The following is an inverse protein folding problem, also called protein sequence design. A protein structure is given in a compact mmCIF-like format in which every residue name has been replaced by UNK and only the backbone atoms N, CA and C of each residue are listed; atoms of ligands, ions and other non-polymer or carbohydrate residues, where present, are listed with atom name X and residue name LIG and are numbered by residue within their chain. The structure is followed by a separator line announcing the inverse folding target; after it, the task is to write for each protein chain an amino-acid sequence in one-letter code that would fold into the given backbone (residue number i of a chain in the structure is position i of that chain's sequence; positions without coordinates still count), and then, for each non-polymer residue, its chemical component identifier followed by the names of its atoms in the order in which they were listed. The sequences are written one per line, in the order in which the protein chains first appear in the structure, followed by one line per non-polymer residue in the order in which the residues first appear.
data_IF_405743200598
#
_entry.id   IF_405743200598
#
_cell.length_a   1.000
_cell.length_b   1.000
_cell.length_c   1.000
_cell.angle_alpha   90.00
_cell.angle_beta   90.00
_cell.angle_gamma   90.00
#
_symmetry.space_group_name_H-M   'P 1'
#
loop_
_entity.id
_entity.type
_entity.pdbx_description
1 polymer ?
#
# COMPACT_ATOMS: atom_id res chain seq x y z
N UNK A 1 -21.26 -19.47 17.31
CA UNK A 1 -20.21 -20.70 18.43
C UNK A 1 -20.53 -20.28 19.70
N UNK A 2 -20.62 -21.65 20.52
CA UNK A 2 -20.57 -20.81 22.24
C UNK A 2 -19.72 -19.75 22.28
N UNK A 3 -19.87 -19.00 23.38
CA UNK A 3 -18.57 -18.46 24.05
C UNK A 3 -17.81 -18.63 25.18
N UNK A 4 -18.74 -19.99 25.60
CA UNK A 4 -17.21 -20.80 26.32
C UNK A 4 -16.31 -21.81 25.62
N UNK A 5 -16.57 -21.93 23.93
CA UNK A 5 -15.56 -22.65 23.56
C UNK A 5 -14.76 -21.08 22.91
N UNK A 6 -15.07 -20.04 22.88
CA UNK A 6 -14.31 -18.64 22.48
C UNK A 6 -13.13 -18.50 23.66
N UNK A 7 -13.31 -18.74 24.90
CA UNK A 7 -13.24 -18.77 26.17
C UNK A 7 -11.94 -20.00 26.10
N UNK A 8 -12.48 -21.08 25.87
CA UNK A 8 -11.65 -22.48 25.61
C UNK A 8 -9.97 -22.12 24.84
N UNK A 9 -10.16 -21.24 23.77
CA UNK A 9 -9.37 -21.16 22.56
C UNK A 9 -8.49 -20.17 22.90
N UNK A 10 -9.27 -19.14 23.87
CA UNK A 10 -8.44 -17.80 24.57
C UNK A 10 -7.63 -18.63 25.61
N UNK A 11 -7.88 -19.30 26.12
CA UNK A 11 -7.17 -20.23 26.83
C UNK A 11 -5.85 -20.73 26.83
N UNK A 12 -6.40 -21.59 25.61
CA UNK A 12 -4.83 -22.15 25.01
C UNK A 12 -4.04 -21.21 24.29
N UNK A 13 -4.32 -20.30 23.28
CA UNK A 13 -3.62 -19.15 22.62
C UNK A 13 -2.51 -18.66 24.03
N UNK A 14 -3.24 -18.12 24.97
CA UNK A 14 -2.39 -17.58 26.73
C UNK A 14 -1.39 -18.44 27.14
N UNK A 15 -1.91 -20.25 26.57
CA UNK A 15 -0.79 -20.84 26.77
C UNK A 15 0.46 -21.26 26.40
N UNK A 16 0.08 -21.00 25.00
CA UNK A 16 1.09 -20.87 23.67
C UNK A 16 2.11 -20.03 24.10
N UNK A 17 1.35 -19.37 24.03
CA UNK A 17 2.09 -17.46 24.28
C UNK A 17 2.78 -17.61 25.32
N UNK A 18 2.55 -18.38 26.73
CA UNK A 18 3.05 -18.31 27.79
C UNK A 18 4.43 -19.56 27.39
N UNK A 19 4.15 -20.22 26.24
CA UNK A 19 5.43 -21.27 25.37
C UNK A 19 6.97 -20.82 25.31
N UNK A 20 6.64 -19.58 24.12
CA UNK A 20 6.80 -18.82 23.30
C UNK A 20 7.87 -17.84 23.76
N UNK A 21 7.34 -17.09 25.27
CA UNK A 21 8.52 -16.26 25.82
C UNK A 21 9.67 -17.10 26.57
N UNK A 22 10.06 -18.36 26.82
CA UNK A 22 11.11 -18.60 27.80
C UNK A 22 11.40 -19.13 26.55
N UNK A 23 11.25 -19.61 25.43
CA UNK A 23 12.22 -19.76 23.90
C UNK A 23 12.89 -18.27 23.82
N UNK A 24 12.23 -17.19 23.44
CA UNK A 24 12.25 -15.70 23.40
C UNK A 24 13.56 -15.60 23.99
N UNK A 25 13.72 -15.54 25.56
CA UNK A 25 14.52 -15.05 26.78
C UNK A 25 16.12 -16.57 26.19
N UNK A 26 15.65 -17.40 26.26
CA UNK A 26 16.72 -18.98 25.51
C UNK A 26 17.73 -18.42 24.39
N UNK A 27 16.51 -17.67 23.76
CA UNK A 27 17.82 -16.94 22.37
C UNK A 27 18.42 -15.59 22.30
N UNK A 28 17.81 -14.54 23.54
CA UNK A 28 18.37 -13.46 23.90
C UNK A 28 19.92 -13.97 24.43
N UNK A 29 19.73 -14.96 25.43
CA UNK A 29 21.02 -15.49 26.25
C UNK A 29 21.87 -15.95 25.37
N UNK A 30 21.39 -16.94 23.80
CA UNK A 30 22.49 -17.36 23.11
C UNK A 30 23.48 -17.01 23.09
N UNK A 31 24.76 -17.87 23.84
CA UNK A 31 26.20 -17.12 23.04
C UNK A 31 26.84 -18.37 22.37
N UNK A 32 27.24 -18.21 21.79
CA UNK A 32 27.43 -19.43 20.44
C UNK A 32 29.01 -19.64 21.11
N UNK A 33 29.47 -21.23 21.71
CA UNK A 33 30.39 -21.54 22.20
C UNK A 33 30.91 -21.63 21.33
N UNK A 34 32.09 -21.62 21.71
CA UNK A 34 33.61 -21.89 20.15
C UNK A 34 33.37 -23.17 19.83
N UNK A 35 32.85 -22.89 18.50
CA UNK A 35 33.28 -24.35 17.51
C UNK A 35 31.57 -24.69 17.60
N UNK A 36 30.56 -24.54 18.49
CA UNK A 36 29.30 -24.71 18.01
C UNK A 36 28.69 -23.48 17.01
N UNK A 37 28.61 -24.30 15.72
CA UNK A 37 28.21 -23.27 14.78
C UNK A 37 26.60 -22.61 15.17
N UNK A 38 26.67 -21.48 14.24
CA UNK A 38 25.62 -20.70 14.26
C UNK A 38 24.04 -21.19 14.43
N UNK A 39 24.02 -22.83 13.82
CA UNK A 39 22.81 -23.53 13.53
C UNK A 39 21.82 -23.63 14.72
N UNK A 40 22.11 -24.23 16.21
CA UNK A 40 21.51 -23.85 17.04
C UNK A 40 20.79 -22.74 17.22
N UNK A 41 21.14 -21.73 17.09
CA UNK A 41 20.66 -20.25 17.38
C UNK A 41 19.45 -20.33 16.04
N UNK A 42 19.71 -20.16 14.73
CA UNK A 42 18.88 -20.84 13.58
C UNK A 42 17.73 -21.07 13.70
N UNK A 43 17.99 -22.36 14.18
CA UNK A 43 17.02 -24.05 14.40
C UNK A 43 15.80 -22.81 15.75
N UNK A 44 16.14 -22.79 16.63
CA UNK A 44 15.76 -21.93 18.18
C UNK A 44 15.24 -20.95 17.46
N UNK A 45 15.67 -19.94 16.58
CA UNK A 45 14.99 -18.72 16.02
C UNK A 45 13.72 -19.17 15.06
N UNK A 46 14.03 -20.21 14.07
CA UNK A 46 13.01 -20.62 13.38
C UNK A 46 11.78 -21.08 13.99
N UNK A 47 12.02 -22.58 15.38
CA UNK A 47 11.11 -22.82 16.15
C UNK A 47 9.54 -21.74 16.61
N UNK A 48 10.66 -20.83 16.86
CA UNK A 48 9.83 -19.54 18.12
C UNK A 48 9.28 -18.95 16.78
N UNK A 49 9.83 -18.48 15.53
CA UNK A 49 8.84 -17.94 14.59
C UNK A 49 7.75 -18.81 13.93
N UNK A 50 8.50 -20.05 14.21
CA UNK A 50 6.99 -20.94 13.83
C UNK A 50 5.83 -21.16 14.79
N UNK A 51 5.95 -21.34 16.14
CA UNK A 51 5.38 -21.06 16.98
C UNK A 51 4.65 -19.51 17.24
N UNK A 52 5.17 -18.70 16.79
CA UNK A 52 4.65 -17.39 16.67
C UNK A 52 3.69 -17.14 15.47
N UNK A 53 4.17 -17.21 14.96
CA UNK A 53 2.87 -17.62 13.27
C UNK A 53 1.88 -18.06 13.51
N UNK A 54 1.92 -19.74 14.27
CA UNK A 54 0.48 -20.26 14.28
C UNK A 54 0.04 -19.22 15.37
N UNK A 55 0.38 -18.88 16.21
CA UNK A 55 -0.15 -17.94 17.47
C UNK A 55 -1.08 -16.76 16.66
N UNK A 56 -0.32 -16.28 15.63
CA UNK A 56 -0.83 -15.32 15.25
C UNK A 56 -1.79 -15.66 14.10
N UNK A 57 -2.24 -16.71 13.41
CA UNK A 57 -3.19 -17.42 12.43
C UNK A 57 -3.89 -17.68 13.46
N UNK A 58 -3.86 -18.70 14.46
CA UNK A 58 -4.94 -18.83 15.87
C UNK A 58 -5.85 -17.45 16.32
N UNK A 59 -4.87 -16.10 16.75
CA UNK A 59 -5.56 -14.72 16.77
C UNK A 59 -6.67 -14.17 15.35
N UNK A 60 -5.80 -14.68 14.48
CA UNK A 60 -6.71 -13.92 13.44
C UNK A 60 -8.10 -14.60 13.24
N UNK A 61 -8.11 -16.10 13.32
CA UNK A 61 -9.05 -16.62 13.51
C UNK A 61 -10.40 -16.59 14.54
N UNK A 62 -9.75 -16.21 15.57
CA UNK A 62 -10.42 -15.68 17.55
C UNK A 62 -10.90 -14.27 16.70
N UNK A 63 -10.11 -13.57 16.28
CA UNK A 63 -10.79 -12.49 15.78
C UNK A 63 -11.80 -12.46 14.95
N UNK A 64 -11.84 -13.04 13.79
CA UNK A 64 -13.00 -13.42 12.84
C UNK A 64 -14.36 -13.75 13.57
N UNK A 65 -14.29 -14.38 14.77
CA UNK A 65 -15.31 -15.06 15.78
C UNK A 65 -15.93 -13.99 16.23
N UNK A 66 -14.77 -13.22 16.83
CA UNK A 66 -15.01 -12.32 18.03
C UNK A 66 -15.84 -11.07 17.04
N UNK A 67 -15.55 -10.70 15.69
CA UNK A 67 -16.31 -9.72 14.98
C UNK A 67 -17.63 -10.53 14.42
N UNK A 68 -17.76 -12.17 14.20
CA UNK A 68 -19.12 -12.62 14.09
C UNK A 68 -20.47 -12.14 15.42
N UNK A 69 -18.95 -12.36 16.63
CA UNK A 69 -20.21 -11.47 17.76
C UNK A 69 -20.64 -10.86 17.82
N UNK A 70 -19.31 -10.06 17.44
CA UNK A 70 -19.91 -8.14 17.68
C UNK A 70 -20.87 -7.84 16.45
N UNK A 71 -20.71 -7.69 15.26
CA UNK A 71 -21.75 -8.29 14.16
C UNK A 71 -23.26 -8.47 14.18
N UNK A 72 -23.47 -9.61 15.33
CA UNK A 72 -24.49 -10.09 15.76
C UNK A 72 -25.03 -9.86 16.67
N UNK A 73 -24.53 -8.41 16.81
CA UNK A 73 -25.16 -7.34 17.98
C UNK A 73 -26.43 -6.86 17.84
N UNK A 74 -25.95 -6.04 16.48
CA UNK A 74 -26.54 -4.74 15.64
C UNK A 74 -28.26 -5.54 15.66
N UNK A 75 -27.87 -6.74 15.14
CA UNK A 75 -29.64 -7.05 14.38
C UNK A 75 -30.44 -7.75 15.55
N UNK A 76 -30.38 -8.12 16.68
CA UNK A 76 -31.00 -8.37 17.76
C UNK A 76 -31.82 -7.68 19.36
N UNK A 77 -32.31 -6.70 19.14
CA UNK A 77 -33.46 -6.21 20.09
C UNK A 77 -33.31 -6.83 21.18
N UNK A 78 -32.37 -6.03 22.03
CA UNK A 78 -32.11 -4.87 22.78
C UNK A 78 -32.96 -5.09 24.11
N UNK A 79 -33.23 -6.21 24.30
CA UNK A 79 -34.08 -6.17 25.85
C UNK A 79 -34.26 -7.72 26.67
N UNK A 80 -33.34 -8.70 26.61
CA UNK A 80 -33.11 -9.91 27.25
C UNK A 80 -32.11 -10.54 27.89
N UNK A 81 -30.85 -10.04 27.72
CA UNK A 81 -29.61 -10.80 27.80
C UNK A 81 -28.50 -9.81 28.28
N UNK A 82 -28.78 -9.06 29.30
CA UNK A 82 -27.68 -8.44 29.89
C UNK A 82 -26.26 -8.73 30.28
N UNK A 83 -26.41 -10.13 30.93
CA UNK A 83 -25.89 -11.11 31.18
C UNK A 83 -24.84 -11.64 30.27
N UNK A 84 -25.16 -12.37 29.56
CA UNK A 84 -24.76 -12.84 27.99
C UNK A 84 -24.06 -11.58 27.05
N UNK A 85 -24.55 -10.21 27.17
CA UNK A 85 -23.83 -9.24 27.14
C UNK A 85 -22.35 -9.22 27.55
N UNK A 86 -22.47 -8.92 29.25
CA UNK A 86 -21.60 -8.56 30.00
C UNK A 86 -19.92 -9.91 29.91
N UNK A 87 -20.73 -11.49 29.56
CA UNK A 87 -19.52 -12.07 29.02
C UNK A 87 -18.74 -12.30 28.08
N UNK A 88 -19.94 -11.32 26.64
CA UNK A 88 -18.92 -11.11 25.52
C UNK A 88 -17.88 -9.85 25.27
N UNK A 89 -18.68 -9.43 26.43
CA UNK A 89 -17.24 -7.93 26.75
C UNK A 89 -16.24 -8.38 27.49
N UNK A 90 -16.48 -9.43 28.47
CA UNK A 90 -15.25 -9.57 28.78
C UNK A 90 -14.17 -10.42 27.58
N UNK A 91 -14.60 -11.18 26.75
CA UNK A 91 -14.10 -12.18 26.07
C UNK A 91 -13.57 -11.46 24.72
N UNK A 92 -14.16 -10.17 24.60
CA UNK A 92 -13.80 -9.13 23.76
C UNK A 92 -12.29 -8.66 24.41
N UNK A 93 -12.46 -7.89 25.41
CA UNK A 93 -11.44 -7.41 26.32
C UNK A 93 -10.31 -8.29 26.22
N UNK A 94 -10.43 -9.21 26.54
CA UNK A 94 -9.24 -10.84 26.72
C UNK A 94 -8.47 -10.81 25.64
N UNK A 95 -9.79 -10.96 24.31
CA UNK A 95 -9.35 -11.14 22.79
C UNK A 95 -7.96 -10.00 22.56
N UNK A 96 -8.59 -8.63 23.09
CA UNK A 96 -7.98 -7.40 22.24
C UNK A 96 -6.48 -7.44 23.41
N UNK A 97 -6.32 -7.51 24.95
CA UNK A 97 -5.22 -8.17 25.40
C UNK A 97 -4.11 -9.05 24.92
N UNK A 98 -4.73 -9.90 24.82
CA UNK A 98 -3.92 -10.92 23.86
C UNK A 98 -3.25 -10.64 22.62
N UNK A 99 -3.63 -9.98 21.38
CA UNK A 99 -3.66 -9.44 21.20
C UNK A 99 -2.25 -8.10 21.16
N UNK A 100 -2.59 -7.64 21.78
CA UNK A 100 -1.11 -6.50 22.45
C UNK A 100 -0.59 -7.30 22.78
N UNK A 101 -0.65 -8.43 23.57
CA UNK A 101 0.42 -9.35 23.93
C UNK A 101 1.46 -10.10 23.05
N UNK A 102 0.84 -10.41 21.80
CA UNK A 102 0.93 -11.48 20.47
C UNK A 102 2.13 -10.17 19.98
N UNK A 103 1.40 -8.74 19.78
CA UNK A 103 2.78 -7.65 19.12
C UNK A 103 3.68 -7.15 20.19
N UNK A 104 3.75 -7.30 20.88
CA UNK A 104 4.58 -7.25 22.55
C UNK A 104 5.62 -8.51 21.94
N UNK A 105 5.39 -9.69 22.08
CA UNK A 105 6.26 -10.82 21.67
C UNK A 105 6.89 -10.52 20.15
N UNK A 106 6.11 -10.46 19.57
CA UNK A 106 6.92 -10.38 18.07
C UNK A 106 8.05 -8.92 18.26
N UNK A 107 7.70 -7.75 18.70
CA UNK A 107 9.00 -7.30 18.99
C UNK A 107 9.83 -7.62 20.07
N UNK A 108 9.96 -7.94 20.91
CA UNK A 108 10.71 -9.21 22.29
C UNK A 108 11.82 -9.76 21.35
N UNK A 109 11.13 -10.85 20.23
CA UNK A 109 11.52 -11.38 19.41
C UNK A 109 12.53 -11.03 18.72
N UNK A 110 12.48 -9.81 17.92
CA UNK A 110 13.13 -9.14 16.74
C UNK A 110 14.43 -8.71 17.53
N UNK A 111 14.08 -8.20 18.78
CA UNK A 111 15.35 -7.82 19.69
C UNK A 111 15.93 -8.88 20.27
N UNK A 112 15.43 -9.82 20.42
CA UNK A 112 16.00 -11.48 20.90
C UNK A 112 17.33 -11.78 19.43
N UNK A 113 16.15 -11.95 18.59
CA UNK A 113 17.07 -12.13 17.52
C UNK A 113 18.59 -10.97 16.88
N UNK A 114 18.04 -9.74 17.29
CA UNK A 114 19.37 -8.73 17.06
C UNK A 114 20.40 -9.20 18.22
N UNK A 115 19.80 -9.02 19.52
CA UNK A 115 21.07 -9.33 20.30
C UNK A 115 22.09 -10.91 20.57
N UNK A 116 21.18 -11.92 19.98
CA UNK A 116 21.58 -13.17 19.77
C UNK A 116 22.98 -13.41 18.20
N UNK A 117 22.39 -12.27 17.59
CA UNK A 117 23.07 -11.94 15.97
C UNK A 117 24.60 -10.79 16.86
N UNK A 118 24.36 -10.05 17.46
CA UNK A 118 25.28 -9.27 18.34
C UNK A 118 26.41 -10.14 19.05
N UNK A 119 25.84 -10.45 19.95
CA UNK A 119 26.80 -11.81 20.30
C UNK A 119 27.35 -12.82 19.74
N UNK A 120 26.70 -13.56 18.54
CA UNK A 120 27.47 -14.61 18.29
C UNK A 120 28.50 -13.71 17.12
N UNK A 121 28.15 -12.35 17.03
CA UNK A 121 29.50 -11.98 15.48
C UNK A 121 30.77 -11.23 17.06
N UNK A 122 30.39 -10.91 17.96
CA UNK A 122 31.67 -10.64 19.08
C UNK A 122 32.14 -12.02 19.04
N UNK A 123 31.48 -12.93 20.00
CA UNK A 123 31.88 -14.36 19.92
C UNK A 123 33.27 -15.12 18.57
N UNK A 124 32.77 -14.23 17.27
CA UNK A 124 33.32 -15.09 16.03
C UNK A 124 34.43 -13.81 16.15
N UNK A 125 34.33 -12.47 16.49
CA UNK A 125 35.22 -11.87 16.32
C UNK A 125 36.81 -12.27 17.41
N UNK A 126 36.06 -12.66 19.00
CA UNK A 126 37.46 -13.57 19.58
C UNK A 126 37.97 -14.29 18.85
N UNK A 127 37.09 -15.65 18.21
CA UNK A 127 37.99 -16.60 17.84
C UNK A 127 39.00 -16.16 16.72
N UNK A 128 38.78 -15.29 16.42
CA UNK A 128 39.33 -14.94 14.92
C UNK A 128 40.78 -13.59 15.31
N UNK A 129 40.72 -13.49 16.78
CA UNK A 129 42.21 -12.62 17.37
C UNK A 129 42.72 -13.65 17.65
N UNK A 130 42.00 -14.58 18.21
CA UNK A 130 42.98 -15.95 19.42
C UNK A 130 43.52 -16.76 18.42
N UNK A 131 42.91 -16.89 16.69
CA UNK A 131 43.63 -17.51 15.53
C UNK A 131 44.89 -16.78 15.13
N UNK A 132 44.79 -15.43 15.13
CA UNK A 132 45.72 -14.47 14.78
C UNK A 132 46.89 -14.61 15.44
N UNK A 133 46.85 -14.89 17.23
CA UNK A 133 47.65 -14.02 18.04
C UNK A 133 48.75 -15.43 17.94
N UNK A 134 47.96 -16.85 17.81
CA UNK A 134 48.59 -17.98 17.52
C UNK A 134 49.66 -18.23 16.34
N UNK A 135 49.23 -17.31 15.27
CA UNK A 135 50.03 -17.25 13.94
C UNK A 135 51.65 -16.06 14.14
N UNK A 136 51.25 -15.17 14.71
CA UNK A 136 52.34 -14.45 14.79
C UNK A 136 53.31 -14.89 15.75
N UNK A 137 53.44 -15.83 16.45
CA UNK A 137 54.15 -16.74 17.51
C UNK A 137 55.06 -17.41 16.54
N UNK A 138 54.92 -18.20 15.49
CA UNK A 138 55.35 -19.14 14.81
C UNK A 138 56.23 -18.56 13.76
N UNK A 139 56.33 -17.89 13.25
CA UNK A 139 57.44 -16.86 12.37
C UNK A 139 58.45 -16.67 12.36
N UNK A 140 58.29 -16.48 13.71
CA UNK A 140 60.15 -15.56 14.33
C UNK A 140 61.27 -16.73 14.46
N UNK A 141 61.26 -18.27 14.41
CA UNK A 141 61.94 -18.83 14.74
C UNK A 141 62.63 -19.75 13.17
N UNK A 142 63.42 -19.53 12.34
CA UNK A 142 64.12 -19.94 11.62
C UNK A 142 65.79 -19.08 11.59
N UNK A 143 66.66 -19.52 11.79
CA UNK A 143 68.09 -19.22 12.00
C UNK A 143 68.56 -20.14 10.18
N UNK A 144 69.35 -19.04 9.52
CA UNK A 144 69.67 -19.53 8.38
C UNK A 144 71.72 -19.72 8.60
N UNK A 145 72.30 -20.95 9.22
CA UNK A 145 73.55 -21.18 9.18
C UNK A 145 74.21 -21.82 7.87
N UNK A 146 75.77 -21.01 7.92
CA UNK A 146 76.41 -20.42 6.64
C UNK A 146 76.84 -22.05 6.46
N UNK A 147 76.71 -22.59 4.82
CA UNK A 147 77.21 -23.77 4.32
C UNK A 147 78.43 -23.54 3.34
N UNK A 148 79.16 -24.29 3.30
CA UNK A 148 80.57 -24.33 2.59
C UNK A 148 80.02 -24.28 0.78
N UNK A 149 80.92 -23.69 0.23
CA UNK A 149 80.77 -23.72 -1.49
C UNK A 149 80.53 -24.40 -2.28
N UNK A 150 81.13 -25.79 -1.86
CA UNK A 150 80.95 -27.13 -2.46
C UNK A 150 79.20 -27.78 -2.03
N UNK A 151 79.00 -27.46 -0.55
CA UNK A 151 77.75 -27.66 -0.02
C UNK A 151 76.50 -26.94 -1.16
N UNK A 152 77.22 -25.68 -1.26
CA UNK A 152 76.25 -24.35 -2.10
C UNK A 152 76.14 -25.08 -3.46
N UNK A 153 76.88 -25.30 -4.26
CA UNK A 153 76.58 -26.01 -5.53
C UNK A 153 76.05 -27.45 -5.63
N UNK A 154 75.68 -28.09 -4.85
CA UNK A 154 75.16 -29.00 -4.36
C UNK A 154 73.66 -28.49 -4.10
N UNK A 155 73.47 -27.64 -2.88
CA UNK A 155 72.13 -27.10 -2.66
C UNK A 155 71.72 -26.29 -3.87
N UNK A 156 72.66 -25.51 -4.50
CA UNK A 156 71.87 -24.73 -5.62
C UNK A 156 71.44 -26.52 -6.70
N UNK A 157 71.84 -27.09 -7.08
CA UNK A 157 71.15 -28.44 -8.05
C UNK A 157 70.26 -28.73 -7.30
N UNK A 158 70.02 -28.90 -6.08
CA UNK A 158 68.81 -29.02 -4.83
C UNK A 158 68.04 -28.50 -5.05
N UNK A 159 67.99 -27.00 -5.12
CA UNK A 159 67.08 -26.40 -5.42
C UNK A 159 66.46 -25.89 -6.24
N UNK A 160 67.01 -25.96 -7.66
CA UNK A 160 67.12 -26.29 -8.92
C UNK A 160 65.91 -27.23 -9.03
N UNK A 161 66.26 -28.32 -8.88
CA UNK A 161 65.59 -29.30 -8.62
C UNK A 161 63.92 -29.30 -7.69
N UNK A 162 64.38 -28.94 -6.41
CA UNK A 162 62.98 -28.52 -5.52
C UNK A 162 62.09 -27.23 -6.06
N UNK A 163 62.92 -26.03 -7.11
CA UNK A 163 61.83 -25.11 -7.57
C UNK A 163 61.22 -25.61 -9.00
N UNK A 164 61.76 -26.71 -9.27
CA UNK A 164 61.16 -27.39 -10.56
C UNK A 164 59.95 -28.14 -9.93
N UNK A 165 60.22 -28.80 -9.33
CA UNK A 165 59.08 -29.50 -7.99
C UNK A 165 58.25 -28.77 -7.55
N UNK A 166 58.65 -27.35 -7.33
CA UNK A 166 57.46 -26.35 -6.72
C UNK A 166 56.64 -25.29 -7.92
N UNK A 167 57.43 -25.45 -9.09
CA UNK A 167 56.50 -24.90 -10.23
C UNK A 167 55.56 -25.93 -10.93
N UNK A 168 56.45 -27.41 -10.78
CA UNK A 168 54.80 -28.17 -10.84
C UNK A 168 53.82 -27.98 -10.33
N UNK A 169 54.34 -28.37 -8.62
CA UNK A 169 52.99 -28.20 -7.48
C UNK A 169 52.10 -27.24 -7.74
N UNK A 170 52.57 -25.39 -7.84
CA UNK A 170 52.38 -24.68 -8.56
C UNK A 170 51.22 -24.65 -10.17
N UNK A 171 51.57 -25.41 -10.81
CA UNK A 171 51.25 -25.66 -12.12
C UNK A 171 50.09 -26.16 -11.72
N UNK A 172 50.54 -27.29 -11.53
CA UNK A 172 48.66 -28.58 -10.39
C UNK A 172 47.94 -27.80 -9.62
N UNK A 173 48.46 -26.70 -9.30
CA UNK A 173 47.38 -25.89 -7.95
C UNK A 173 46.84 -24.76 -8.97
N UNK A 174 47.46 -24.10 -10.14
CA UNK A 174 46.74 -23.05 -10.87
C UNK A 174 45.61 -24.18 -11.87
N UNK A 175 46.07 -25.17 -12.04
CA UNK A 175 44.90 -25.95 -12.96
C UNK A 175 44.15 -26.45 -12.41
N UNK A 176 43.75 -26.68 -10.87
CA UNK A 176 43.21 -26.89 -10.34
C UNK A 176 42.13 -25.83 -9.51
N UNK A 177 43.08 -24.70 -9.59
CA UNK A 177 42.21 -23.29 -9.20
C UNK A 177 41.68 -23.10 -10.96
N UNK A 178 42.00 -23.00 -11.92
CA UNK A 178 41.35 -22.52 -13.10
C UNK A 178 40.09 -23.79 -13.23
N UNK A 179 39.96 -24.92 -13.21
CA UNK A 179 38.97 -25.87 -13.04
C UNK A 179 37.84 -25.53 -12.52
N UNK A 180 38.31 -25.09 -10.58
CA UNK A 180 37.09 -24.00 -9.87
C UNK A 180 36.91 -23.01 -10.75
N UNK A 181 37.57 -22.12 -11.47
CA UNK A 181 37.04 -20.58 -11.92
C UNK A 181 35.91 -21.25 -13.05
N UNK A 182 36.41 -21.90 -13.94
CA UNK A 182 35.47 -22.64 -14.98
C UNK A 182 33.66 -23.84 -14.26
N UNK A 183 33.95 -24.01 -13.46
CA UNK A 183 33.05 -24.58 -13.10
C UNK A 183 32.02 -23.39 -11.91
N UNK A 184 32.99 -22.32 -11.61
CA UNK A 184 32.11 -21.70 -11.18
C UNK A 184 31.45 -20.35 -11.92
N UNK A 185 31.92 -20.28 -13.53
CA UNK A 185 31.39 -19.50 -14.35
C UNK A 185 30.34 -20.26 -14.92
N UNK A 186 30.45 -21.14 -15.29
CA UNK A 186 29.44 -22.36 -15.43
C UNK A 186 28.42 -22.04 -14.83
N UNK A 187 28.45 -22.42 -13.08
CA UNK A 187 27.04 -22.57 -12.46
C UNK A 187 27.05 -20.90 -12.45
N UNK A 188 27.69 -19.72 -12.22
CA UNK A 188 27.29 -18.55 -12.70
C UNK A 188 26.24 -18.25 -14.44
N UNK A 189 26.46 -18.53 -15.09
CA UNK A 189 26.02 -19.09 -16.12
C UNK A 189 24.59 -19.81 -16.59
N UNK A 190 24.46 -20.63 -15.70
CA UNK A 190 22.88 -21.08 -15.34
C UNK A 190 22.64 -20.93 -14.33
N UNK A 191 23.05 -20.34 -13.44
CA UNK A 191 22.25 -19.14 -12.78
C UNK A 191 21.46 -17.89 -13.34
N UNK A 192 22.29 -17.74 -14.39
CA UNK A 192 22.03 -16.66 -15.15
C UNK A 192 20.63 -16.79 -16.28
N UNK A 193 20.86 -18.06 -16.75
CA UNK A 193 19.62 -18.48 -17.64
C UNK A 193 18.58 -18.72 -17.04
N UNK A 194 19.11 -19.73 -15.51
CA UNK A 194 17.47 -19.72 -14.73
C UNK A 194 17.00 -18.36 -14.16
N UNK A 195 17.71 -17.59 -14.25
CA UNK A 195 16.99 -15.81 -13.75
C UNK A 195 16.18 -15.37 -15.32
N UNK A 196 17.13 -15.48 -16.30
CA UNK A 196 16.15 -15.22 -17.30
C UNK A 196 14.97 -15.93 -17.67
N UNK A 197 14.78 -17.60 -17.31
CA UNK A 197 13.71 -18.32 -17.60
C UNK A 197 12.69 -17.94 -16.49
N UNK A 198 13.14 -17.35 -15.23
CA UNK A 198 12.32 -17.30 -14.17
C UNK A 198 11.63 -15.32 -14.58
N UNK A 199 12.13 -14.60 -15.41
CA UNK A 199 11.69 -13.05 -15.65
C UNK A 199 10.72 -13.40 -17.08
N UNK A 200 11.32 -14.27 -18.07
CA UNK A 200 10.48 -14.81 -19.19
C UNK A 200 8.77 -15.52 -18.52
N UNK A 201 8.88 -16.00 -17.23
CA UNK A 201 7.75 -16.80 -16.22
C UNK A 201 6.84 -15.71 -15.70
N UNK A 202 7.74 -14.58 -15.49
CA UNK A 202 7.19 -13.44 -15.00
C UNK A 202 6.45 -12.54 -15.78
N UNK A 203 7.26 -12.22 -17.17
CA UNK A 203 6.34 -11.50 -18.20
C UNK A 203 4.78 -12.44 -18.75
N UNK A 204 4.84 -14.23 -18.83
CA UNK A 204 3.49 -14.51 -18.91
C UNK A 204 2.76 -14.30 -17.75
N UNK A 205 3.05 -14.37 -16.70
CA UNK A 205 1.95 -14.14 -15.67
C UNK A 205 1.31 -12.49 -15.31
N UNK A 206 2.65 -11.71 -15.79
CA UNK A 206 2.27 -10.27 -15.94
C UNK A 206 1.27 -9.79 -16.85
N UNK A 207 1.49 -10.67 -18.33
CA UNK A 207 -0.04 -10.34 -19.39
C UNK A 207 -0.87 -11.24 -18.79
N UNK A 208 -0.64 -12.41 -18.23
CA UNK A 208 -2.43 -13.32 -17.51
C UNK A 208 -2.70 -12.06 -16.87
N UNK A 209 -2.17 -11.48 -16.00
CA UNK A 209 -3.04 -10.62 -15.04
C UNK A 209 -3.20 -9.58 -15.50
N UNK A 210 -2.41 -8.62 -16.47
CA UNK A 210 -2.97 -7.81 -17.39
C UNK A 210 -3.84 -7.95 -18.07
N UNK A 211 -4.45 -9.51 -18.82
CA UNK A 211 -5.85 -9.57 -19.34
C UNK A 211 -6.69 -10.06 -18.63
N UNK A 212 -6.27 -10.47 -17.24
CA UNK A 212 -7.58 -10.41 -16.36
C UNK A 212 -7.98 -9.53 -16.23
N UNK A 213 -6.96 -8.05 -15.37
CA UNK A 213 -7.38 -7.27 -15.51
C UNK A 213 -7.77 -6.72 -16.19
N UNK A 214 -7.65 -6.27 -17.54
CA UNK A 214 -8.39 -6.15 -18.44
C UNK A 214 -9.33 -6.85 -18.56
N UNK A 215 -10.02 -7.99 -18.41
CA UNK A 215 -11.30 -8.56 -18.64
C UNK A 215 -12.21 -7.95 -17.25
N UNK A 216 -11.67 -7.60 -15.99
CA UNK A 216 -12.19 -7.24 -15.20
C UNK A 216 -12.97 -5.62 -14.91
N UNK A 217 -11.75 -5.08 -15.42
CA UNK A 217 -12.26 -3.50 -16.33
C UNK A 217 -12.76 -3.75 -17.05
N UNK A 218 -13.11 -3.82 -18.13
CA UNK A 218 -13.82 -4.14 -19.28
C UNK A 218 -15.29 -4.52 -18.57
N UNK A 219 -15.38 -5.76 -17.92
CA UNK A 219 -16.24 -6.12 -17.29
C UNK A 219 -17.11 -4.87 -16.36
N UNK A 220 -16.53 -4.25 -15.15
CA UNK A 220 -16.90 -3.30 -14.43
C UNK A 220 -17.67 -2.21 -15.43
N UNK A 221 -16.52 -1.83 -16.60
CA UNK A 221 -16.84 -0.77 -17.41
C UNK A 221 -17.80 -0.29 -17.75
N UNK A 222 -18.42 -1.77 -18.32
CA UNK A 222 -19.76 -2.35 -19.28
C UNK A 222 -21.01 -2.01 -18.18
N UNK A 223 -20.73 -2.54 -17.02
CA UNK A 223 -21.64 -1.90 -15.85
C UNK A 223 -22.19 -0.77 -15.86
N UNK A 224 -20.85 -0.40 -15.18
CA UNK A 224 -20.88 1.40 -14.98
C UNK A 224 -21.47 1.94 -16.00
N UNK A 225 -21.51 1.91 -17.39
CA UNK A 225 -22.27 2.68 -18.02
C UNK A 225 -23.48 2.43 -18.22
N UNK A 226 -24.13 0.97 -18.29
CA UNK A 226 -25.58 1.23 -17.82
C UNK A 226 -26.10 1.31 -17.03
N UNK A 227 -25.52 1.69 -15.46
CA UNK A 227 -26.02 2.63 -14.37
C UNK A 227 -26.01 3.88 -14.53
N UNK A 228 -25.05 4.24 -15.72
CA UNK A 228 -24.72 5.64 -16.03
C UNK A 228 -26.19 5.89 -16.64
N UNK A 229 -26.18 5.41 -17.89
CA UNK A 229 -27.29 5.55 -18.81
C UNK A 229 -29.14 5.05 -18.12
N UNK A 230 -29.04 4.84 -17.17
CA UNK A 230 -30.05 4.36 -16.34
C UNK A 230 -30.35 5.41 -15.34
N UNK A 231 -29.20 5.86 -14.48
CA UNK A 231 -29.57 7.41 -14.45
C UNK A 231 -29.75 8.56 -14.53
N UNK A 232 -29.65 8.91 -15.68
CA UNK A 232 -29.46 9.93 -16.79
C UNK A 232 -31.40 9.85 -17.10
N UNK A 233 -31.66 8.52 -17.55
CA UNK A 233 -32.95 8.41 -18.05
C UNK A 233 -33.72 8.75 -16.39
N UNK A 234 -33.68 8.26 -15.45
CA UNK A 234 -34.33 8.63 -14.25
C UNK A 234 -34.16 9.94 -13.89
N UNK A 235 -33.34 10.94 -13.75
CA UNK A 235 -33.36 12.36 -13.93
C UNK A 235 -33.97 12.69 -14.84
N UNK A 236 -34.02 12.54 -16.35
CA UNK A 236 -35.16 13.38 -17.07
C UNK A 236 -36.37 12.59 -16.72
N UNK A 237 -36.65 11.54 -16.72
CA UNK A 237 -38.08 11.32 -16.33
C UNK A 237 -38.60 12.17 -14.91
N UNK A 238 -37.81 12.34 -14.02
CA UNK A 238 -38.04 12.81 -12.73
C UNK A 238 -37.84 14.40 -12.97
N UNK A 239 -37.10 15.06 -13.61
CA UNK A 239 -37.30 16.44 -13.95
C UNK A 239 -38.58 16.71 -14.76
N UNK A 240 -38.93 15.59 -15.82
CA UNK A 240 -40.38 15.76 -16.50
C UNK A 240 -41.59 15.77 -15.61
N UNK A 241 -41.06 14.71 -14.66
CA UNK A 241 -42.13 14.68 -13.69
C UNK A 241 -42.25 16.17 -12.81
N UNK A 242 -41.63 16.87 -12.38
CA UNK A 242 -41.50 17.90 -12.00
C UNK A 242 -42.25 19.01 -12.54
N UNK A 243 -41.41 18.91 -13.69
CA UNK A 243 -41.88 20.11 -14.76
C UNK A 243 -43.49 19.77 -15.40
N UNK A 244 -43.70 18.28 -15.46
CA UNK A 244 -45.23 18.33 -15.45
C UNK A 244 -46.42 18.43 -14.29
N UNK A 245 -45.81 17.81 -12.92
CA UNK A 245 -46.78 17.75 -11.69
C UNK A 245 -46.32 19.21 -10.58
N UNK A 246 -45.31 19.79 -10.89
CA UNK A 246 -44.85 20.79 -9.98
C UNK A 246 -45.14 22.38 -10.49
N UNK A 247 -44.85 22.20 -11.93
CA UNK A 247 -44.44 23.45 -12.69
C UNK A 247 -46.07 23.81 -13.60
N UNK A 248 -46.49 22.64 -13.55
CA UNK A 248 -48.13 22.82 -14.43
C UNK A 248 -49.22 23.96 -13.39
N UNK A 249 -49.44 22.78 -12.50
CA UNK A 249 -50.46 22.50 -11.68
C UNK A 249 -50.35 23.65 -10.51
N UNK A 250 -49.64 23.40 -9.30
CA UNK A 250 -49.68 24.59 -8.37
C UNK A 250 -48.91 26.09 -9.25
N UNK A 251 -48.56 26.40 -9.92
CA UNK A 251 -47.88 27.48 -10.42
C UNK A 251 -48.85 27.79 -11.24
N UNK A 252 -50.09 27.84 -12.07
CA UNK A 252 -51.10 27.94 -12.46
C UNK A 252 -51.53 28.68 -11.34
N UNK A 253 -51.57 27.87 -10.07
CA UNK A 253 -51.93 28.42 -8.76
C UNK A 253 -51.38 30.02 -8.19
N UNK A 254 -50.03 29.72 -8.30
CA UNK A 254 -48.97 30.80 -7.93
C UNK A 254 -49.63 31.68 -8.87
N UNK A 255 -49.79 31.75 -10.26
CA UNK A 255 -50.02 33.15 -11.13
C UNK A 255 -51.32 33.54 -10.65
N UNK A 256 -52.00 32.55 -10.51
CA UNK A 256 -53.71 33.13 -10.31
C UNK A 256 -53.92 33.36 -8.89
N UNK A 257 -53.28 33.38 -7.84
CA UNK A 257 -53.24 33.96 -6.48
C UNK A 257 -53.04 35.21 -6.31
N UNK A 258 -51.70 35.76 -7.11
CA UNK A 258 -50.92 36.97 -7.09
C UNK A 258 -52.08 37.73 -7.90
N UNK A 259 -52.42 37.80 -9.15
CA UNK A 259 -53.42 37.98 -9.82
C UNK A 259 -54.79 38.45 -9.34
N UNK A 260 -55.42 37.38 -8.69
CA UNK A 260 -56.66 37.77 -7.53
C UNK A 260 -56.70 38.47 -6.45
N UNK A 261 -55.14 38.24 -5.80
CA UNK A 261 -54.99 39.69 -5.06
C UNK A 261 -54.82 40.98 -4.88
N UNK A 262 -54.39 41.46 -6.77
CA UNK A 262 -54.43 42.48 -7.05
C UNK A 262 -55.66 42.88 -7.56
N UNK A 263 -56.34 42.15 -8.28
CA UNK A 263 -57.78 42.67 -8.88
C UNK A 263 -58.57 42.81 -7.18
N UNK A 264 -58.35 41.76 -6.18
CA UNK A 264 -58.99 42.04 -4.96
C UNK A 264 -58.22 43.65 -4.34
N UNK A 265 -57.56 44.06 -4.61
CA UNK A 265 -56.29 45.24 -4.15
C UNK A 265 -56.84 46.79 -4.96
N UNK A 266 -56.90 46.22 -6.14
CA UNK A 266 -57.42 47.35 -6.74
C UNK A 266 -59.02 47.78 -7.12
N UNK A 267 -59.57 46.70 -7.09
CA UNK A 267 -60.79 47.07 -6.11
C UNK A 267 -61.23 46.84 -4.83
N UNK A 268 -60.51 46.82 -3.95
CA UNK A 268 -60.56 47.25 -3.03
C UNK A 268 -60.08 49.04 -2.63
N UNK A 269 -59.22 49.45 -3.92
CA UNK A 269 -58.56 50.86 -3.61
C UNK A 269 -59.75 51.62 -4.53
N UNK A 270 -60.22 51.23 -5.44
CA UNK A 270 -61.13 51.59 -6.39
C UNK A 270 -62.40 52.27 -5.78
N UNK A 271 -62.45 51.04 -4.98
CA UNK A 271 -63.97 50.62 -4.47
C UNK A 271 -64.25 52.13 -2.81
N UNK A 272 -62.65 52.01 -2.12
CA UNK A 272 -62.58 53.17 -0.89
C UNK A 272 -62.60 54.35 -2.07
N UNK A 273 -62.79 54.52 -2.86
CA UNK A 273 -62.51 56.00 -3.41
C UNK A 273 -63.79 56.24 -4.49
N UNK A 274 -64.58 55.02 -4.43
CA UNK A 274 -66.10 55.65 -5.72
C UNK A 274 -67.17 54.81 -4.59
N UNK A 275 -67.59 55.97 -3.68
CA UNK A 275 -68.88 55.87 -3.30
C UNK A 275 -69.87 57.48 -3.94
N UNK A 276 -69.83 57.91 -4.99
CA UNK A 276 -71.31 58.37 -5.58
C UNK A 276 -72.04 58.21 -6.53
N UNK A 277 -72.46 56.80 -6.57
CA UNK A 277 -73.73 57.13 -7.47
C UNK A 277 -74.85 55.98 -7.09
N UNK A 278 -75.98 56.94 -6.12
CA UNK A 278 -77.01 56.78 -5.47
C UNK A 278 -78.01 55.68 -6.43
N UNK A 279 -78.79 54.85 -6.46
CA UNK A 279 -80.06 54.41 -6.24
C UNK A 279 -79.98 53.76 -7.87
N UNK A 280 -81.45 53.19 -8.44
CA UNK A 280 -82.19 52.43 -8.22
C UNK A 280 -82.57 51.52 -9.00
N UNK A 281 -82.97 50.01 -8.58
CA UNK A 281 -84.15 49.40 -8.06
C UNK A 281 -84.44 47.69 -8.82
N UNK A 282 -84.93 47.13 -7.87
CA UNK A 282 -85.61 45.96 -7.98
C UNK A 282 -86.56 46.05 -8.86
N UNK A 283 -86.83 45.13 -9.90
CA UNK A 283 -87.82 44.63 -10.69
C UNK A 283 -86.84 43.40 -11.58
N UNK A 284 -87.22 42.33 -11.24
CA UNK A 284 -88.30 41.27 -12.11
C UNK A 284 -87.79 40.72 -13.28
N UNK A 285 -87.81 39.43 -13.64
CA UNK A 285 -88.22 38.89 -14.83
C UNK A 285 -87.94 38.30 -16.08
N UNK A 286 -87.19 37.52 -16.33
CA UNK A 286 -87.54 36.62 -17.64
C UNK A 286 -88.00 37.09 -19.06
N UNK A 287 -86.85 36.76 -19.82
CA UNK A 287 -86.97 35.62 -21.28
C UNK A 287 -86.04 35.10 -21.52
N UNK A 288 -86.00 34.00 -21.84
CA UNK A 288 -86.42 32.77 -22.73
C UNK A 288 -86.33 33.76 -24.33
N UNK A 289 -85.11 32.59 -24.80
CA UNK A 289 -84.97 32.45 -26.26
C UNK A 289 -83.70 31.74 -26.92
N UNK A 290 -83.45 30.48 -26.58
CA UNK A 290 -84.06 29.92 -27.82
C UNK A 290 -82.17 30.05 -28.83
N UNK A 291 -81.56 29.42 -29.50
CA UNK A 291 -81.16 28.71 -30.58
C UNK A 291 -80.37 27.37 -30.51
N UNK A 292 -80.84 26.02 -30.97
CA UNK A 292 -80.45 25.09 -31.30
C UNK A 292 -79.15 24.99 -31.99
N UNK A 293 -78.87 23.82 -32.24
CA UNK A 293 -78.34 22.99 -32.95
C UNK A 293 -76.56 23.11 -32.93
N UNK A 294 -75.72 21.46 -32.78
CA UNK A 294 -76.09 20.15 -32.62
C UNK A 294 -75.32 19.88 -34.08
N UNK A 295 -74.29 20.09 -34.43
CA UNK A 295 -73.97 18.29 -34.94
C UNK A 295 -72.08 17.91 -34.93
N UNK A 296 -71.78 17.22 -34.44
CA UNK A 296 -70.50 15.88 -34.55
C UNK A 296 -70.95 15.34 -35.67
N UNK A 297 -70.12 14.63 -37.14
CA UNK A 297 -68.93 13.89 -36.55
C UNK A 297 -67.38 13.74 -37.55
N UNK A 298 -66.71 13.21 -36.84
CA UNK A 298 -65.40 12.98 -37.54
C UNK A 298 -65.41 11.86 -38.86
N UNK A 299 -64.12 11.75 -39.69
CA UNK A 299 -63.08 11.11 -39.81
C UNK A 299 -62.15 10.90 -40.59
N UNK A 300 -61.01 11.26 -39.91
CA UNK A 300 -59.71 10.28 -40.66
C UNK A 300 -59.15 10.37 -41.51
N UNK A 301 -57.80 9.73 -41.74
CA UNK A 301 -56.34 9.72 -43.11
C UNK A 301 -55.19 10.69 -43.40
N UNK A 302 -54.17 10.46 -43.19
CA UNK A 302 -53.00 10.26 -43.60
C UNK A 302 -52.92 10.82 -44.70
N UNK A 303 -51.42 11.50 -44.61
CA UNK A 303 -50.31 10.95 -45.52
C UNK A 303 -49.22 11.97 -45.52
N UNK A 304 -48.03 11.11 -45.97
CA UNK A 304 -46.50 11.40 -46.57
C UNK A 304 -46.21 12.64 -47.30
N UNK A 305 -45.02 13.01 -46.85
CA UNK A 305 -43.97 13.83 -48.10
C UNK A 305 -43.11 14.73 -47.56
N UNK A 306 -42.28 15.13 -47.49
CA UNK A 306 -40.94 14.43 -48.53
C UNK A 306 -39.58 14.82 -48.11
N UNK A 307 -38.43 13.58 -48.34
CA UNK A 307 -37.37 13.84 -48.88
C UNK A 307 -36.37 15.05 -48.74
N UNK A 308 -35.25 15.51 -48.60
CA UNK A 308 -33.70 15.55 -49.37
C UNK A 308 -32.57 14.60 -48.63
N UNK A 309 -31.75 14.02 -49.38
CA UNK A 309 -30.63 13.24 -49.15
C UNK A 309 -30.30 14.20 -49.92
N UNK A 310 -28.19 14.87 -49.63
CA UNK A 310 -27.33 14.58 -50.37
C UNK A 310 -26.15 14.44 -49.75
N UNK A 311 -24.97 14.09 -49.54
CA UNK A 311 -23.55 13.61 -49.81
C UNK A 311 -22.82 14.44 -48.86
N UNK A 312 -22.38 13.49 -48.00
CA UNK A 312 -20.75 13.62 -47.78
C UNK A 312 -19.80 14.66 -47.65
N UNK A 313 -18.71 14.42 -46.67
CA UNK A 313 -17.50 14.70 -46.61
C UNK A 313 -16.90 16.03 -46.64
N UNK A 314 -16.17 16.71 -45.96
CA UNK A 314 -14.69 16.38 -44.76
C UNK A 314 -14.52 16.98 -43.66
N UNK A 315 -13.88 16.01 -43.04
CA UNK A 315 -12.75 16.36 -41.83
C UNK A 315 -13.15 17.88 -41.04
N UNK A 316 -13.10 17.80 -39.63
CA UNK A 316 -11.93 18.34 -39.01
C UNK A 316 -12.28 17.37 -37.01
N UNK A 317 -11.79 17.29 -36.71
CA UNK A 317 -11.00 16.96 -35.37
C UNK A 317 -11.32 17.93 -34.05
N UNK A 318 -11.76 17.25 -33.07
CA UNK A 318 -11.29 18.30 -31.84
C UNK A 318 -10.58 18.22 -30.78
N UNK A 319 -9.93 19.06 -31.01
CA UNK A 319 -8.47 18.73 -29.82
C UNK A 319 -8.94 18.44 -28.45
N UNK A 320 -8.46 17.80 -27.70
CA UNK A 320 -8.38 17.35 -26.47
C UNK A 320 -8.22 18.52 -25.33
N UNK A 321 -8.62 18.94 -24.10
CA UNK A 321 -8.33 20.21 -23.58
C UNK A 321 -7.77 18.71 -22.56
N UNK A 322 -6.35 18.90 -21.93
CA UNK A 322 -5.53 17.55 -20.92
C UNK A 322 -4.31 18.80 -20.94
N UNK A 323 -4.78 20.12 -20.37
CA UNK A 323 -3.61 20.78 -20.00
C UNK A 323 -3.66 21.79 -18.76
N UNK A 324 -4.58 21.66 -17.68
CA UNK A 324 -4.84 22.14 -16.79
C UNK A 324 -4.22 21.42 -15.29
N UNK A 325 -4.10 20.41 -15.28
CA UNK A 325 -4.21 19.47 -14.05
C UNK A 325 -2.53 19.13 -14.12
N UNK A 326 -1.49 19.17 -14.73
CA UNK A 326 -0.16 18.81 -15.05
C UNK A 326 0.91 19.76 -14.58
N UNK A 327 0.16 21.27 -14.56
CA UNK A 327 1.24 22.63 -13.83
C UNK A 327 0.79 22.29 -12.38
N UNK A 328 -0.55 21.48 -12.03
CA UNK A 328 -0.90 21.77 -10.66
C UNK A 328 0.20 20.96 -9.59
N UNK A 329 0.23 19.64 -10.29
CA UNK A 329 1.43 18.88 -9.87
C UNK A 329 2.68 19.39 -9.56
N UNK A 330 3.12 19.97 -10.62
CA UNK A 330 4.62 20.47 -10.66
C UNK A 330 4.81 21.32 -9.62
N UNK A 331 4.16 22.54 -9.26
CA UNK A 331 3.76 22.93 -8.03
C UNK A 331 3.97 22.37 -6.57
N UNK A 332 2.72 21.67 -7.01
CA UNK A 332 3.04 20.72 -5.38
C UNK A 332 4.42 19.94 -5.26
N UNK A 333 5.14 19.28 -6.03
CA UNK A 333 5.85 18.62 -6.07
C UNK A 333 7.26 20.02 -5.35
N UNK A 334 7.30 21.44 -6.09
CA UNK A 334 7.93 21.83 -5.76
C UNK A 334 7.86 22.44 -4.35
N UNK A 335 6.74 22.79 -3.98
CA UNK A 335 6.29 22.74 -2.43
C UNK A 335 6.95 21.74 -1.53
N UNK A 336 6.84 20.71 -1.74
CA UNK A 336 6.91 19.52 -0.67
C UNK A 336 8.63 19.42 -1.06
N UNK A 337 9.11 19.75 -1.79
CA UNK A 337 10.98 19.75 -1.78
C UNK A 337 11.10 20.99 -1.29
N UNK A 338 10.57 22.06 -0.77
CA UNK A 338 11.05 23.15 -0.22
C UNK A 338 10.40 23.08 1.51
N UNK A 339 9.70 22.06 1.49
CA UNK A 339 9.30 21.67 2.97
C UNK A 339 10.49 20.99 3.77
N UNK A 340 11.03 19.82 2.94
CA UNK A 340 11.90 18.76 3.18
C UNK A 340 13.46 19.57 3.74
N UNK A 341 13.74 20.79 3.22
CA UNK A 341 14.61 21.75 2.82
C UNK A 341 14.77 22.41 4.82
N UNK A 342 13.54 22.15 5.38
CA UNK A 342 13.43 22.95 7.03
C UNK A 342 13.68 21.77 7.67
N UNK A 343 13.40 20.45 7.63
CA UNK A 343 13.86 19.67 8.68
C UNK A 343 15.46 19.35 8.35
N UNK A 344 16.55 20.00 8.40
CA UNK A 344 17.73 19.88 8.69
C UNK A 344 17.83 19.40 9.45
N UNK A 345 18.48 18.16 9.78
CA UNK A 345 19.09 16.77 10.47
C UNK A 345 19.75 17.57 11.72
N UNK A 346 18.86 17.39 12.91
CA UNK A 346 19.24 17.72 13.54
C UNK A 346 20.96 17.64 14.54
N UNK A 347 21.68 17.43 13.95
CA UNK A 347 23.09 17.70 14.33
C UNK A 347 23.87 18.18 15.44
N UNK A 348 23.18 18.67 16.65
CA UNK A 348 23.23 19.34 17.73
C UNK A 348 23.35 18.38 19.14
N UNK A 349 22.87 17.39 19.22
CA UNK A 349 22.81 16.41 20.44
C UNK A 349 24.11 15.67 20.07
N UNK A 350 24.88 15.50 19.63
CA UNK A 350 26.41 14.81 19.95
C UNK A 350 27.28 15.17 21.01
N UNK A 351 27.33 14.66 22.53
CA UNK A 351 28.06 14.87 23.34
C UNK A 351 29.74 14.77 22.95
N UNK A 352 30.30 15.58 23.79
CA UNK A 352 31.53 15.64 23.58
C UNK A 352 32.69 14.96 23.23
N UNK A 353 31.56 13.38 24.65
CA UNK A 353 32.78 12.58 24.55
C UNK A 353 32.54 11.44 23.20
N UNK A 354 31.65 11.38 22.82
CA UNK A 354 31.13 11.03 21.17
C UNK A 354 32.38 10.94 20.27
N UNK A 355 32.35 12.81 20.23
CA UNK A 355 33.52 13.27 19.13
C UNK A 355 34.73 13.15 19.82
N UNK A 356 35.24 12.99 20.73
CA UNK A 356 36.49 12.24 20.79
C UNK A 356 36.58 10.91 20.01
N UNK A 357 35.63 10.18 20.58
CA UNK A 357 35.95 8.54 19.88
C UNK A 357 36.01 8.74 18.43
N UNK A 358 35.26 9.59 17.92
CA UNK A 358 35.56 9.93 16.30
C UNK A 358 36.40 10.30 15.62
N UNK A 359 37.26 11.16 16.20
CA UNK A 359 38.77 11.88 16.04
C UNK A 359 39.68 10.96 16.14
N UNK A 360 39.60 9.48 17.15
CA UNK A 360 40.33 8.45 17.17
C UNK A 360 40.36 7.45 16.34
N UNK A 361 39.52 7.51 15.42
CA UNK A 361 39.08 6.73 14.55
C UNK A 361 39.87 6.81 13.10
N UNK A 362 41.03 6.00 12.60
CA UNK A 362 42.01 6.76 11.40
C UNK A 362 41.38 6.89 10.39
N UNK A 363 41.12 7.89 9.92
CA UNK A 363 40.33 8.04 7.97
C UNK A 363 40.83 7.25 7.39
N UNK A 364 39.95 6.60 6.54
CA UNK A 364 40.08 5.22 5.60
C UNK A 364 39.90 6.44 4.66
N UNK A 365 41.89 6.17 3.84
CA UNK A 365 42.22 6.70 3.27
C UNK A 365 41.86 6.07 1.52
N UNK A 366 40.44 5.63 1.55
CA UNK A 366 40.04 4.93 0.33
C UNK A 366 38.95 5.60 -0.37
N UNK A 367 38.22 6.45 0.27
CA UNK A 367 37.42 7.16 0.01
C UNK A 367 37.52 8.17 -0.67
N UNK A 368 37.38 7.78 -2.23
CA UNK A 368 37.43 9.02 -3.19
C UNK A 368 36.63 9.83 -3.20
N UNK A 369 36.97 11.26 -2.63
CA UNK A 369 35.22 12.51 -2.31
C UNK A 369 35.22 12.83 -3.75
N UNK A 370 33.56 12.84 -4.20
CA UNK A 370 33.45 13.66 -5.79
C UNK A 370 33.36 15.19 -5.49
N UNK A 371 34.64 15.26 -6.53
CA UNK A 371 34.34 16.76 -6.52
C UNK A 371 33.56 17.28 -7.67
N UNK A 372 32.41 17.84 -7.62
CA UNK A 372 31.84 18.44 -8.43
C UNK A 372 32.19 19.97 -9.04
N UNK A 373 32.49 20.30 -10.11
CA UNK A 373 32.90 21.42 -10.76
C UNK A 373 31.71 21.91 -11.21
N UNK A 374 31.96 23.14 -10.36
CA UNK A 374 30.96 24.32 -10.42
C UNK A 374 31.30 25.13 -11.95
N UNK A 375 30.38 24.63 -13.18
CA UNK A 375 30.20 25.50 -14.29
C UNK A 375 28.50 26.41 -14.39
N UNK A 376 28.90 27.03 -13.57
CA UNK A 376 27.64 28.48 -14.02
C UNK A 376 28.07 29.98 -13.72
N UNK A 377 29.16 30.67 -14.27
CA UNK A 377 29.16 31.95 -14.30
C UNK A 377 29.81 32.49 -15.94
N UNK A 378 28.46 32.63 -16.32
CA UNK A 378 28.11 33.23 -17.69
C UNK A 378 26.99 33.91 -17.73
N UNK A 379 26.06 34.37 -18.14
CA UNK A 379 26.34 35.81 -18.71
C UNK A 379 25.76 36.63 -17.71
N UNK A 380 26.22 37.99 -17.43
CA UNK A 380 25.45 39.52 -17.37
C UNK A 380 26.42 40.41 -18.31
N UNK A 381 25.69 40.44 -19.37
CA UNK A 381 26.02 41.98 -20.21
C UNK A 381 24.43 42.11 -21.56
#
# INVERSE_FOLDING_TARGET
MSTTALQSRLKELSGALGQIHPLIDRLRNFTASIGQGDEARLELGAEIHSRLKEAEEDMELLRDEVEALESGTENRRKTIDDEKEAEKERVISLAGRLEGDLKRTRTDFRNAQLQAKKNAEVAKRKERELLFSRSQTQDQKRPTEKLTQDELELNAAGDVTAALRRTHQLMQAELSRSRFAQETLEQSTAALSSLSESYTSLDTLLSSSRNLLGSLLRSQKSDTWYLETAFYILIGTIIWLVFRRILYGPLWWLVWLPIKLIIRFTLAVFGAVGLTSRSVQSAQSSAVENTLAQETPIPALSHSTATAESSASWDQAPASDERQDSDRMIDQIGEMAETDKQDETNIKDISEEERKRQEEIPRNTKKRMFEGTDENRRDEL
#
